data_IF_501716356915
#
_entry.id   IF_501716356915
#
_cell.length_a   1.000
_cell.length_b   1.000
_cell.length_c   1.000
_cell.angle_alpha   90.00
_cell.angle_beta   90.00
_cell.angle_gamma   90.00
#
_symmetry.space_group_name_H-M   'P 1'
#
loop_
_entity.id
_entity.type
_entity.pdbx_description
1 polymer ?
#
# COMPACT_ATOMS: atom_id res chain seq x y z
N UNK A 1 -4.27 24.66 12.21
CA UNK A 1 -2.59 25.22 12.05
C UNK A 1 -2.23 24.23 11.86
N UNK A 2 -2.05 23.48 11.18
CA UNK A 2 -1.59 23.09 9.78
C UNK A 2 -0.50 21.82 9.93
N UNK A 3 -0.52 20.33 9.80
CA UNK A 3 -0.38 19.52 9.47
C UNK A 3 0.77 19.48 7.67
N UNK A 4 0.77 20.61 7.52
CA UNK A 4 2.04 20.92 6.60
C UNK A 4 3.12 21.21 7.03
N UNK A 5 3.15 21.44 8.80
CA UNK A 5 4.59 21.59 9.12
C UNK A 5 5.45 20.49 9.42
N UNK A 6 4.69 19.45 9.65
CA UNK A 6 5.80 18.26 10.23
C UNK A 6 6.13 17.97 8.90
N UNK A 7 6.21 17.96 7.58
CA UNK A 7 6.44 17.43 6.23
C UNK A 7 7.65 18.64 6.14
N UNK A 8 7.47 19.99 6.58
CA UNK A 8 8.55 20.77 6.50
C UNK A 8 9.80 20.86 7.19
N UNK A 9 9.54 19.96 8.28
CA UNK A 9 11.23 19.77 9.31
C UNK A 9 11.40 18.34 8.62
N UNK A 10 10.85 17.39 8.10
CA UNK A 10 11.88 16.35 7.68
C UNK A 10 12.49 16.79 5.93
N UNK A 11 12.54 17.42 5.01
CA UNK A 11 13.00 17.87 4.32
C UNK A 11 12.93 19.59 3.68
N UNK A 12 14.15 20.53 3.43
CA UNK A 12 13.31 21.31 2.56
C UNK A 12 13.15 21.29 1.54
N UNK A 13 11.55 22.17 1.11
CA UNK A 13 10.79 22.19 -0.20
C UNK A 13 11.31 22.17 -1.47
N UNK A 14 12.63 22.86 -1.31
CA UNK A 14 13.52 22.12 -2.40
C UNK A 14 13.60 20.99 -3.05
N UNK A 15 13.77 20.11 -1.93
CA UNK A 15 13.82 18.38 -2.43
C UNK A 15 12.11 18.28 -2.24
N UNK A 16 12.01 18.77 -1.37
CA UNK A 16 10.16 17.76 -1.16
C UNK A 16 9.70 17.66 -2.38
N UNK A 17 9.43 19.16 -3.22
CA UNK A 17 8.39 19.49 -4.42
C UNK A 17 8.93 18.76 -5.43
N UNK A 18 10.30 18.62 -6.19
CA UNK A 18 10.47 17.34 -7.66
C UNK A 18 10.43 16.21 -6.97
N UNK A 19 10.45 15.67 -5.89
CA UNK A 19 10.47 14.49 -5.39
C UNK A 19 9.15 13.84 -5.43
N UNK A 20 7.73 14.71 -5.01
CA UNK A 20 6.63 14.47 -5.49
C UNK A 20 6.04 14.94 -6.06
N UNK A 21 6.59 15.40 -7.32
CA UNK A 21 6.25 15.50 -9.25
C UNK A 21 7.05 14.42 -9.54
N UNK A 22 7.86 14.14 -9.55
CA UNK A 22 8.93 12.71 -9.62
C UNK A 22 7.51 10.94 -9.42
N UNK A 23 7.37 10.95 -8.05
CA UNK A 23 6.28 10.19 -7.65
C UNK A 23 4.82 10.47 -8.67
N UNK A 24 4.33 11.38 -8.53
CA UNK A 24 3.27 11.84 -9.17
C UNK A 24 3.16 11.75 -11.06
N UNK A 25 4.45 11.48 -11.72
CA UNK A 25 4.44 11.72 -13.10
C UNK A 25 4.60 9.93 -13.14
N UNK A 26 5.52 9.26 -12.53
CA UNK A 26 5.42 7.97 -12.78
C UNK A 26 4.85 6.85 -11.99
N UNK A 27 3.77 7.47 -11.37
CA UNK A 27 2.40 6.95 -11.30
C UNK A 27 1.57 7.32 -12.48
N UNK A 28 1.14 8.71 -13.12
CA UNK A 28 0.69 9.11 -14.19
C UNK A 28 0.47 8.30 -15.32
N UNK A 29 1.77 6.67 -15.44
CA UNK A 29 1.51 6.18 -16.77
C UNK A 29 1.37 4.96 -16.00
N UNK A 30 0.46 4.47 -16.32
CA UNK A 30 -0.19 3.04 -16.86
C UNK A 30 0.44 1.84 -16.74
N UNK A 31 0.40 0.79 -16.09
CA UNK A 31 1.89 -0.37 -15.91
C UNK A 31 1.72 -0.75 -16.95
N UNK A 32 0.74 -1.15 -17.72
CA UNK A 32 1.04 -1.65 -19.19
C UNK A 32 1.41 -1.12 -20.28
N UNK A 33 1.48 0.54 -20.48
CA UNK A 33 2.23 1.21 -21.41
C UNK A 33 3.53 1.46 -20.88
N UNK A 34 4.30 1.23 -19.49
CA UNK A 34 5.59 1.10 -18.70
C UNK A 34 5.89 -0.23 -19.38
N UNK A 35 5.35 -1.05 -19.21
CA UNK A 35 5.68 -2.48 -20.04
C UNK A 35 6.00 -2.59 -21.69
N UNK A 36 5.20 -1.97 -22.45
CA UNK A 36 5.22 -2.09 -23.71
C UNK A 36 5.98 -1.16 -23.88
N UNK A 37 6.62 0.16 -23.44
CA UNK A 37 8.03 0.93 -23.27
C UNK A 37 9.00 -0.40 -23.22
N UNK A 38 9.08 -0.79 -22.34
CA UNK A 38 10.44 -1.50 -21.73
C UNK A 38 10.37 -3.04 -22.58
N UNK A 39 9.85 -3.57 -23.12
CA UNK A 39 9.99 -4.68 -24.01
C UNK A 39 10.78 -4.67 -25.28
N UNK A 40 10.98 -3.12 -25.83
CA UNK A 40 12.03 -3.37 -27.18
C UNK A 40 14.02 -3.55 -26.17
N UNK A 41 13.72 -2.47 -24.78
CA UNK A 41 14.55 -2.75 -24.21
C UNK A 41 15.16 -4.08 -23.51
N UNK A 42 13.90 -4.84 -22.95
CA UNK A 42 14.37 -5.87 -21.71
C UNK A 42 14.54 -7.22 -22.68
N UNK A 43 13.68 -6.75 -23.99
CA UNK A 43 13.18 -8.29 -24.31
C UNK A 43 11.71 -8.14 -24.48
N UNK A 44 11.12 -9.61 -25.25
CA UNK A 44 9.74 -9.81 -24.47
C UNK A 44 10.49 -10.98 -23.37
N UNK A 45 9.56 -10.71 -22.28
CA UNK A 45 9.53 -11.81 -21.07
C UNK A 45 8.95 -11.25 -19.75
N UNK A 46 9.69 -12.16 -19.07
CA UNK A 46 9.22 -11.67 -16.86
C UNK A 46 9.72 -10.44 -16.55
N UNK A 47 10.77 -10.12 -17.22
CA UNK A 47 11.99 -8.75 -17.21
C UNK A 47 10.81 -7.80 -16.94
N UNK A 48 10.24 -7.41 -18.72
CA UNK A 48 9.72 -6.18 -19.03
C UNK A 48 8.44 -5.90 -17.76
N UNK A 49 7.81 -7.22 -17.37
CA UNK A 49 6.50 -6.85 -16.68
C UNK A 49 7.22 -6.52 -15.37
N UNK A 50 8.13 -7.21 -14.66
CA UNK A 50 8.42 -7.10 -13.30
C UNK A 50 8.76 -5.76 -13.47
N UNK A 51 9.66 -4.77 -14.41
CA UNK A 51 10.11 -3.48 -13.94
C UNK A 51 9.05 -2.60 -14.23
N UNK A 52 7.95 -2.92 -15.18
CA UNK A 52 6.79 -2.31 -14.98
C UNK A 52 6.05 -2.12 -14.33
N UNK A 53 6.24 -2.97 -13.17
CA UNK A 53 4.92 -3.43 -12.10
C UNK A 53 5.72 -2.63 -10.66
N UNK A 54 7.37 -3.11 -10.65
CA UNK A 54 8.23 -2.37 -9.64
C UNK A 54 8.46 -0.46 -9.77
N UNK A 55 8.90 0.09 -11.55
CA UNK A 55 8.23 1.23 -11.27
C UNK A 55 7.11 1.93 -10.82
N UNK A 56 6.22 1.34 -11.57
CA UNK A 56 4.75 1.75 -11.08
C UNK A 56 4.47 1.63 -9.20
N UNK A 57 4.94 0.53 -8.44
CA UNK A 57 4.75 0.37 -7.48
C UNK A 57 5.22 1.24 -6.78
N UNK A 58 6.77 1.56 -6.94
CA UNK A 58 7.52 3.17 -5.95
C UNK A 58 6.72 3.98 -6.65
N UNK A 59 6.46 4.54 -7.58
CA UNK A 59 5.95 5.99 -7.47
C UNK A 59 4.51 5.70 -6.93
N UNK A 60 3.52 4.75 -6.66
CA UNK A 60 2.45 5.18 -5.57
C UNK A 60 2.57 4.65 -4.80
N UNK A 61 3.35 3.77 -3.77
CA UNK A 61 3.95 3.37 -2.92
C UNK A 61 5.11 4.65 -2.03
N UNK A 62 5.56 5.52 -2.87
CA UNK A 62 6.02 6.69 -2.41
C UNK A 62 5.41 7.76 -2.37
N UNK A 63 4.35 7.86 -2.88
CA UNK A 63 3.02 8.94 -2.60
C UNK A 63 2.62 8.40 -1.46
N UNK A 64 1.92 7.33 -1.25
CA UNK A 64 1.08 6.88 0.25
C UNK A 64 1.67 7.10 1.06
N UNK A 65 3.28 6.79 0.80
CA UNK A 65 3.81 7.00 2.41
C UNK A 65 4.25 8.24 2.72
N UNK A 66 4.39 9.34 2.02
CA UNK A 66 4.52 11.02 1.99
C UNK A 66 3.04 11.43 2.70
N UNK A 67 1.74 10.84 2.08
CA UNK A 67 0.74 11.48 2.25
C UNK A 67 0.32 10.86 3.96
N UNK A 68 0.47 9.69 4.01
CA UNK A 68 0.81 9.05 5.54
C UNK A 68 1.32 9.56 6.66
N UNK A 69 2.88 10.04 6.30
CA UNK A 69 3.77 10.97 7.41
C UNK A 69 3.07 12.56 7.16
N UNK A 70 2.75 13.17 6.24
CA UNK A 70 1.77 14.09 6.18
C UNK A 70 0.80 14.26 7.50
N UNK A 71 0.08 13.37 7.52
CA UNK A 71 -1.08 12.59 8.44
C UNK A 71 -0.77 12.49 9.15
N UNK A 72 0.28 12.38 10.77
CA UNK A 72 0.45 11.57 11.67
C UNK A 72 0.72 13.07 12.60
N UNK A 73 -0.33 12.23 13.55
CA UNK A 73 -0.48 13.21 14.97
C UNK A 73 1.13 13.50 15.78
N UNK A 74 0.48 15.19 15.94
CA UNK A 74 2.12 15.86 16.37
C UNK A 74 2.04 15.78 17.84
N UNK A 75 0.77 15.05 18.75
CA UNK A 75 0.72 15.29 20.11
C UNK A 75 2.11 13.99 20.54
N UNK A 76 2.15 13.09 20.36
CA UNK A 76 3.60 12.22 20.76
C UNK A 76 4.67 12.67 20.21
N UNK A 77 5.33 13.41 19.06
CA UNK A 77 6.46 14.22 18.87
C UNK A 77 6.14 15.39 19.72
N UNK A 78 5.39 16.17 20.03
CA UNK A 78 5.65 17.04 20.83
C UNK A 78 5.72 16.94 22.49
N UNK A 79 5.17 15.47 22.57
CA UNK A 79 5.50 14.88 24.19
C UNK A 79 6.82 14.47 24.55
N UNK A 80 7.06 13.89 23.19
CA UNK A 80 8.94 12.93 23.25
C UNK A 80 10.02 14.56 23.14
N UNK A 81 9.71 15.71 22.35
CA UNK A 81 10.05 17.40 22.12
C UNK A 81 9.99 17.56 23.71
N UNK A 82 8.98 17.59 24.55
CA UNK A 82 8.82 18.22 26.06
C UNK A 82 9.71 17.57 26.83
N UNK A 83 10.07 16.03 26.77
CA UNK A 83 11.22 16.01 27.51
C UNK A 83 12.60 15.71 27.38
N UNK A 84 12.90 16.71 26.42
CA UNK A 84 14.36 17.23 25.63
C UNK A 84 14.89 15.96 24.56
N UNK A 85 13.85 15.18 23.99
CA UNK A 85 14.53 14.51 23.05
C UNK A 85 14.88 14.72 22.11
N UNK A 86 16.17 14.24 21.39
CA UNK A 86 16.29 14.62 20.35
C UNK A 86 15.56 14.51 19.04
N UNK A 87 15.38 14.95 17.89
CA UNK A 87 14.88 15.03 16.71
C UNK A 87 14.38 13.29 16.07
N UNK A 88 15.56 12.43 16.69
CA UNK A 88 15.75 11.17 15.75
C UNK A 88 14.67 10.25 16.94
N UNK A 89 14.94 10.59 18.00
CA UNK A 89 14.03 10.09 19.39
C UNK A 89 12.53 10.04 18.72
N UNK A 90 11.87 11.45 18.37
CA UNK A 90 10.74 11.82 18.32
C UNK A 90 10.15 11.21 16.92
N UNK A 91 11.01 10.88 16.05
CA UNK A 91 10.93 10.28 14.71
C UNK A 91 10.70 8.30 15.15
N UNK A 92 11.17 7.86 15.74
CA UNK A 92 11.42 6.93 15.80
C UNK A 92 9.98 5.79 17.52
N UNK A 93 10.22 7.38 18.60
CA UNK A 93 8.87 6.53 19.05
C UNK A 93 7.64 7.60 18.93
N UNK A 94 7.42 8.37 18.43
CA UNK A 94 6.33 9.44 17.65
C UNK A 94 6.17 9.21 16.49
N UNK A 95 6.49 9.20 15.31
CA UNK A 95 5.78 8.96 13.92
C UNK A 95 6.02 7.33 13.90
N UNK A 96 7.13 6.73 13.90
CA UNK A 96 7.31 5.28 13.19
C UNK A 96 6.32 4.48 13.42
N UNK A 97 6.32 4.23 14.69
CA UNK A 97 4.64 3.41 15.11
C UNK A 97 3.62 3.40 14.68
N UNK A 98 2.93 4.98 14.48
CA UNK A 98 1.83 5.31 13.57
C UNK A 98 1.63 5.35 12.39
N UNK A 99 2.94 5.52 11.91
CA UNK A 99 2.88 5.25 10.02
C UNK A 99 3.24 3.53 9.50
N UNK A 100 3.63 2.67 10.41
CA UNK A 100 4.09 1.59 10.44
C UNK A 100 2.96 0.43 9.98
N UNK A 101 1.81 0.32 10.87
CA UNK A 101 0.86 -0.29 10.47
C UNK A 101 0.15 0.22 9.16
N UNK A 102 -0.09 1.43 8.83
CA UNK A 102 -0.61 1.85 7.76
C UNK A 102 0.16 1.60 6.29
N UNK A 103 1.41 1.66 6.45
CA UNK A 103 2.40 1.41 5.06
C UNK A 103 2.16 -0.16 5.09
N UNK A 104 2.30 -0.41 5.84
CA UNK A 104 2.99 -2.07 5.58
C UNK A 104 1.40 -2.56 5.10
N UNK A 105 -0.21 -2.15 5.37
CA UNK A 105 -1.39 -2.29 4.89
C UNK A 105 -1.03 -1.98 3.64
N UNK A 106 -0.96 -0.77 3.46
CA UNK A 106 -0.73 -0.36 1.66
C UNK A 106 0.57 -1.18 0.82
N UNK A 107 1.30 -2.01 1.50
CA UNK A 107 2.42 -2.57 0.70
C UNK A 107 1.33 -4.00 0.63
N UNK A 108 0.96 -4.66 1.52
CA UNK A 108 0.12 -5.81 1.58
C UNK A 108 -0.92 -5.48 0.20
N UNK A 109 -1.91 -4.47 0.21
CA UNK A 109 -2.72 -3.91 -0.94
C UNK A 109 -2.07 -3.71 -1.75
N UNK A 110 -0.71 -3.28 -2.32
CA UNK A 110 -0.35 -3.06 -3.44
C UNK A 110 0.08 -4.12 -4.11
N UNK A 111 0.86 -5.42 -3.45
CA UNK A 111 0.83 -6.70 -3.58
C UNK A 111 -0.02 -7.20 -4.16
N UNK A 112 -1.07 -7.59 -3.71
CA UNK A 112 -2.39 -7.88 -4.45
C UNK A 112 -2.83 -7.20 -5.64
N UNK A 113 -2.84 -6.19 -6.00
CA UNK A 113 -2.95 -5.53 -7.31
C UNK A 113 -1.55 -6.24 -7.56
N UNK A 114 -0.48 -5.91 -7.74
CA UNK A 114 0.59 -6.50 -8.53
C UNK A 114 0.49 -7.86 -8.96
N UNK A 115 -0.12 -8.82 -8.10
CA UNK A 115 -0.50 -9.75 -8.63
C UNK A 115 -1.54 -9.92 -9.65
N UNK A 116 -2.77 -9.25 -9.81
CA UNK A 116 -3.52 -9.18 -11.11
C UNK A 116 -2.94 -8.86 -12.06
N UNK A 117 -2.17 -7.18 -11.46
CA UNK A 117 -1.52 -7.03 -12.74
C UNK A 117 -0.68 -7.89 -13.67
N UNK A 118 0.62 -8.85 -12.96
CA UNK A 118 0.89 -9.56 -13.69
C UNK A 118 0.64 -10.90 -14.62
N UNK A 119 -0.60 -11.12 -14.11
CA UNK A 119 -1.50 -11.79 -15.01
C UNK A 119 -1.77 -11.30 -16.36
N UNK A 120 -2.13 -10.18 -16.36
CA UNK A 120 -2.56 -9.12 -17.63
C UNK A 120 -1.14 -9.15 -18.60
N UNK A 121 -0.29 -8.67 -17.24
CA UNK A 121 0.54 -8.16 -18.33
C UNK A 121 1.67 -9.38 -18.73
N UNK A 122 1.35 -10.35 -18.67
CA UNK A 122 1.51 -11.91 -18.99
C UNK A 122 0.79 -12.36 -20.62
N UNK A 123 -0.08 -11.80 -20.57
CA UNK A 123 -0.64 -11.44 -21.96
C UNK A 123 -0.29 -10.75 -23.20
N UNK A 124 0.62 -9.85 -22.97
CA UNK A 124 1.19 -8.98 -23.48
C UNK A 124 2.54 -8.77 -24.17
N UNK A 125 3.21 -10.34 -23.25
CA UNK A 125 4.41 -10.41 -23.21
C UNK A 125 5.59 -10.84 -22.97
N UNK A 126 5.11 -9.94 -21.60
CA UNK A 126 5.83 -10.17 -20.41
C UNK A 126 5.89 -11.54 -19.51
N UNK A 127 5.54 -13.07 -19.79
CA UNK A 127 5.52 -14.48 -19.48
C UNK A 127 4.70 -14.53 -18.38
N UNK A 128 4.61 -15.77 -17.60
CA UNK A 128 3.85 -16.51 -16.51
C UNK A 128 2.39 -16.49 -16.95
N UNK A 129 1.43 -16.36 -16.02
CA UNK A 129 0.45 -17.42 -16.25
C UNK A 129 -0.79 -16.60 -17.24
N UNK A 130 -0.76 -15.39 -17.94
CA UNK A 130 -0.91 -14.74 -18.93
C UNK A 130 -0.43 -14.98 -19.89
N UNK A 131 0.88 -15.38 -20.28
CA UNK A 131 0.88 -15.82 -21.66
C UNK A 131 0.58 -17.63 -21.71
N UNK A 132 0.80 -18.05 -21.00
CA UNK A 132 0.12 -19.39 -21.44
C UNK A 132 -1.54 -19.47 -21.66
N UNK A 133 -2.11 -18.01 -20.85
CA UNK A 133 -3.63 -18.36 -21.51
C UNK A 133 -3.59 -18.01 -23.13
N UNK A 134 -2.79 -16.89 -23.26
CA UNK A 134 -2.89 -16.46 -24.66
C UNK A 134 -2.47 -17.73 -25.50
N UNK A 135 -1.43 -18.48 -25.03
CA UNK A 135 -1.58 -19.62 -26.23
C UNK A 135 -2.18 -20.37 -26.81
N UNK A 136 -2.48 -20.87 -24.91
CA UNK A 136 -3.84 -22.12 -25.29
C UNK A 136 -5.29 -21.10 -26.03
N UNK A 137 -5.25 -19.79 -26.09
CA UNK A 137 -6.72 -19.19 -27.01
C UNK A 137 -5.96 -19.32 -28.34
N UNK A 138 -5.10 -19.42 -28.44
CA UNK A 138 -4.17 -19.04 -30.45
C UNK A 138 -4.79 -20.55 -30.59
N UNK A 139 -4.63 -21.69 -30.06
CA UNK A 139 -4.90 -23.04 -30.55
C UNK A 139 -5.60 -23.61 -29.75
N UNK A 140 -6.50 -22.74 -29.69
CA UNK A 140 -8.08 -22.84 -29.39
C UNK A 140 -8.61 -24.07 -28.54
N UNK A 141 -7.50 -24.42 -27.49
CA UNK A 141 -7.74 -25.40 -26.48
C UNK A 141 -8.48 -24.64 -25.46
N UNK A 142 -9.95 -24.70 -25.45
CA UNK A 142 -10.84 -23.87 -24.49
C UNK A 142 -10.78 -24.86 -23.35
N UNK A 143 -10.77 -26.15 -22.93
CA UNK A 143 -10.87 -26.67 -21.41
C UNK A 143 -9.22 -26.16 -21.27
N UNK A 144 -8.29 -25.80 -21.30
CA UNK A 144 -6.98 -25.64 -21.19
C UNK A 144 -6.83 -24.31 -20.90
N UNK A 145 -7.62 -23.42 -21.70
CA UNK A 145 -8.30 -21.85 -21.25
C UNK A 145 -8.84 -21.84 -19.74
N UNK A 146 -10.08 -22.49 -19.87
CA UNK A 146 -10.89 -23.11 -18.31
C UNK A 146 -9.99 -23.38 -17.33
N UNK A 147 -9.22 -24.32 -17.75
CA UNK A 147 -8.52 -24.87 -16.68
C UNK A 147 -7.18 -23.28 -15.59
N UNK A 148 -6.67 -23.04 -17.06
CA UNK A 148 -5.55 -21.59 -16.69
C UNK A 148 -6.19 -20.87 -15.94
N UNK A 149 -7.90 -20.32 -16.28
CA UNK A 149 -8.62 -19.30 -15.54
C UNK A 149 -9.16 -19.54 -14.16
N UNK A 150 -9.33 -20.89 -13.96
CA UNK A 150 -9.62 -21.47 -12.93
C UNK A 150 -8.71 -21.45 -11.95
N UNK A 151 -7.44 -21.80 -12.29
CA UNK A 151 -5.92 -21.88 -11.62
C UNK A 151 -5.57 -20.49 -10.87
N UNK A 152 -5.80 -19.47 -12.08
CA UNK A 152 -5.58 -17.68 -11.50
C UNK A 152 -6.47 -17.45 -10.86
N UNK A 153 -7.63 -17.84 -11.07
CA UNK A 153 -8.66 -17.13 -9.69
C UNK A 153 -8.81 -17.70 -8.41
N UNK A 154 -8.48 -19.27 -7.96
CA UNK A 154 -8.20 -19.67 -7.23
C UNK A 154 -6.82 -18.95 -6.24
N UNK A 155 -5.77 -18.79 -7.20
CA UNK A 155 -4.50 -18.32 -7.03
C UNK A 155 -4.67 -16.85 -6.25
N UNK A 156 -5.43 -15.58 -7.16
CA UNK A 156 -5.78 -14.40 -6.89
C UNK A 156 -6.69 -14.40 -5.42
N UNK A 157 -7.74 -15.73 -5.31
CA UNK A 157 -8.35 -15.58 -3.84
C UNK A 157 -7.68 -15.61 -3.03
N UNK A 158 -6.96 -16.69 -3.13
CA UNK A 158 -5.88 -17.33 -1.87
C UNK A 158 -5.05 -16.31 -1.41
N UNK A 159 -4.58 -15.49 -2.30
CA UNK A 159 -3.69 -14.29 -1.80
C UNK A 159 -4.82 -13.43 -1.22
N UNK A 160 -5.66 -12.46 -1.97
CA UNK A 160 -6.50 -11.68 -1.25
C UNK A 160 -6.39 -12.04 0.05
N UNK A 161 -7.57 -13.30 0.45
CA UNK A 161 -7.76 -13.87 1.46
C UNK A 161 -6.59 -13.97 2.62
N UNK A 162 -5.81 -13.86 2.23
CA UNK A 162 -4.64 -14.06 3.34
C UNK A 162 -3.93 -12.62 3.47
N UNK A 163 -3.87 -11.85 2.24
CA UNK A 163 -3.75 -10.21 2.71
C UNK A 163 -4.40 -9.62 3.58
N UNK A 164 -5.79 -10.02 3.29
CA UNK A 164 -6.94 -9.32 4.33
C UNK A 164 -6.71 -9.88 5.63
N UNK A 165 -6.14 -10.87 6.11
CA UNK A 165 -6.06 -11.96 7.05
C UNK A 165 -5.03 -10.86 7.55
N UNK A 166 -4.08 -11.20 7.41
CA UNK A 166 -2.81 -10.15 7.29
C UNK A 166 -2.62 -8.74 8.44
N UNK A 167 -3.59 -8.00 7.03
CA UNK A 167 -4.04 -6.87 7.44
C UNK A 167 -4.62 -6.49 8.59
N UNK A 168 -5.83 -7.40 8.71
CA UNK A 168 -6.81 -7.20 9.65
C UNK A 168 -6.17 -7.52 11.13
N UNK A 169 -4.93 -8.39 11.32
CA UNK A 169 -4.33 -8.45 12.47
C UNK A 169 -3.33 -7.34 12.89
N UNK A 170 -2.85 -6.56 11.48
CA UNK A 170 -2.07 -5.40 11.65
C UNK A 170 -2.57 -4.00 12.36
N UNK A 171 -3.98 -3.99 11.73
CA UNK A 171 -4.93 -3.07 11.64
C UNK A 171 -5.28 -3.47 13.87
N UNK A 172 -5.30 -4.44 14.25
CA UNK A 172 -6.07 -4.69 15.33
C UNK A 172 -5.44 -3.90 16.47
N UNK A 173 -3.51 -5.06 16.14
CA UNK A 173 -2.78 -4.60 16.84
C UNK A 173 -2.42 -3.43 17.35
N UNK A 174 -2.56 -2.20 16.06
CA UNK A 174 -2.52 -1.02 16.14
C UNK A 174 -3.33 -0.10 16.82
N UNK A 175 -4.80 -0.48 16.35
CA UNK A 175 -5.91 0.01 17.65
C UNK A 175 -6.05 -0.33 18.89
N UNK A 176 -5.53 -1.75 19.70
CA UNK A 176 -5.55 -1.77 20.84
C UNK A 176 -4.52 -1.11 21.18
N UNK A 177 -3.16 -0.84 20.89
CA UNK A 177 -2.19 0.04 21.18
C UNK A 177 -2.24 1.34 21.46
N UNK A 178 -3.20 1.90 21.09
CA UNK A 178 -3.31 3.38 20.86
C UNK A 178 -4.73 3.82 21.71
N UNK A 179 -5.43 2.90 22.36
CA UNK A 179 -6.11 2.97 23.36
C UNK A 179 -7.55 3.68 23.10
N UNK A 180 -7.52 3.59 21.68
CA UNK A 180 -8.99 4.14 20.88
C UNK A 180 -10.16 3.38 21.68
N UNK A 181 -9.97 2.13 21.74
CA UNK A 181 -11.19 1.01 22.25
C UNK A 181 -11.65 1.64 23.83
N UNK A 182 -10.43 1.85 24.35
CA UNK A 182 -11.10 2.80 25.60
C UNK A 182 -12.12 3.77 25.87
N UNK A 183 -11.28 4.42 24.83
CA UNK A 183 -12.22 5.55 24.96
C UNK A 183 -13.93 5.81 24.32
N UNK A 184 -13.68 4.84 23.36
CA UNK A 184 -15.26 4.63 22.95
C UNK A 184 -16.03 3.28 23.83
N UNK A 185 -15.61 2.84 24.84
CA UNK A 185 -16.25 1.99 25.51
C UNK A 185 -16.28 2.96 26.80
N UNK A 186 -15.60 3.81 27.24
CA UNK A 186 -15.76 5.24 28.37
C UNK A 186 -17.10 5.61 27.78
N UNK A 187 -17.08 6.48 26.25
CA UNK A 187 -17.59 7.22 26.05
C UNK A 187 -19.36 6.48 25.77
N UNK A 188 -19.75 5.66 25.52
CA UNK A 188 -20.54 4.47 25.69
C UNK A 188 -21.13 4.29 27.00
N UNK A 189 -19.96 4.21 28.18
CA UNK A 189 -20.20 3.84 29.32
C UNK A 189 -21.33 5.13 29.94
N UNK A 190 -20.17 6.36 29.64
CA UNK A 190 -21.23 7.25 29.85
C UNK A 190 -22.50 8.12 29.28
N UNK A 191 -22.60 7.69 28.03
CA UNK A 191 -24.08 7.70 27.44
C UNK A 191 -24.81 6.56 27.86
N UNK A 192 -24.74 5.75 28.30
CA UNK A 192 -25.54 4.85 29.15
C UNK A 192 -25.73 5.21 30.82
N UNK A 193 -24.96 5.80 30.98
CA UNK A 193 -25.25 6.28 32.31
C UNK A 193 -26.04 7.88 32.34
N UNK A 194 -25.87 8.91 31.85
CA UNK A 194 -27.10 9.71 30.90
C UNK A 194 -28.22 9.36 30.32
N UNK A 195 -28.45 8.18 29.33
CA UNK A 195 -29.42 7.31 29.14
C UNK A 195 -30.48 7.04 30.18
N UNK A 196 -30.01 6.47 31.56
CA UNK A 196 -30.94 6.22 32.90
C UNK A 196 -30.70 5.07 32.29
N UNK A 197 -30.41 3.78 31.02
CA UNK A 197 -30.19 2.50 30.76
C UNK A 197 -29.80 1.61 31.72
N UNK A 198 -29.35 2.01 32.87
CA UNK A 198 -28.44 1.01 34.12
C UNK A 198 -30.03 1.05 34.99
N UNK A 199 -30.51 0.23 34.83
CA UNK A 199 -31.54 -0.88 35.61
C UNK A 199 -30.91 -1.83 35.83
#
# INVERSE_FOLDING_TARGET
>A
MCSSDLAGNVAPAAVRIPVRQLFNVIRAVPELILAVILIPITGLGPWAGALAIGIHSVGTLGKWATETIEGVDTGPLEAVAATGGRWVSGMRWGVVPQILPVVTSQWLFRFEINVRASAVLGMIGAGGVGSELVSQLVFRNFPAVGAVLLMTIAVVLSIDTASAAVRRRIIRGAATSSGIDSDEDRNAAVLADLTGLRR
#
